data_IF_595955887739
#
_entry.id   IF_595955887739
#
_cell.length_a   1.000
_cell.length_b   1.000
_cell.length_c   1.000
_cell.angle_alpha   90.00
_cell.angle_beta   90.00
_cell.angle_gamma   90.00
#
_symmetry.space_group_name_H-M   'P 1'
#
loop_
_entity.id
_entity.type
_entity.pdbx_description
1 polymer ?
#
# COMPACT_ATOMS: atom_id res chain seq x y z
N UNK A 1 5.66 23.45 1.82
CA UNK A 1 4.72 22.43 2.12
C UNK A 1 4.72 22.29 3.12
N UNK A 2 4.60 22.27 4.85
CA UNK A 2 4.83 21.67 5.72
C UNK A 2 4.38 20.40 5.62
N UNK A 3 5.23 19.09 6.23
CA UNK A 3 4.55 17.52 6.70
C UNK A 3 3.10 17.86 6.72
N UNK A 4 2.60 18.32 7.87
CA UNK A 4 1.03 18.74 8.22
C UNK A 4 0.11 19.17 7.26
N UNK A 5 0.58 19.96 6.15
CA UNK A 5 -0.59 20.26 5.63
C UNK A 5 -0.44 19.19 4.32
N UNK A 6 0.68 18.57 4.62
CA UNK A 6 0.05 17.09 3.29
C UNK A 6 -0.70 15.57 4.11
N UNK A 7 -0.27 15.63 5.57
CA UNK A 7 -1.08 14.44 6.03
C UNK A 7 -2.14 14.72 6.34
N UNK A 8 -2.73 16.23 6.72
CA UNK A 8 -4.15 16.50 6.63
C UNK A 8 -4.62 16.73 5.10
N UNK A 9 -4.26 16.67 3.93
CA UNK A 9 -4.38 16.94 2.51
C UNK A 9 -5.27 15.44 2.25
N UNK A 10 -4.05 14.26 2.30
CA UNK A 10 -4.68 12.69 2.24
C UNK A 10 -5.53 12.21 2.86
N UNK A 11 -6.21 12.48 4.37
CA UNK A 11 -6.74 12.15 4.83
C UNK A 11 -8.13 12.86 4.72
N UNK A 12 -7.83 13.80 3.97
CA UNK A 12 -9.20 14.35 3.42
C UNK A 12 -9.75 13.87 2.12
N UNK A 13 -8.99 13.56 1.75
CA UNK A 13 -9.43 12.74 0.25
C UNK A 13 -9.33 11.29 0.16
N UNK A 14 -9.28 10.57 1.24
CA UNK A 14 -9.60 9.33 2.18
C UNK A 14 -11.26 9.37 2.71
N UNK A 15 -11.05 10.76 3.07
CA UNK A 15 -12.77 10.85 3.67
C UNK A 15 -13.59 11.52 2.51
N UNK A 16 -13.20 11.80 1.74
CA UNK A 16 -14.15 12.68 0.71
C UNK A 16 -14.60 10.92 -0.35
N UNK A 17 -13.73 9.71 -0.71
CA UNK A 17 -13.87 9.07 -1.06
C UNK A 17 -14.77 7.94 -0.57
N UNK A 18 -14.58 7.81 0.97
CA UNK A 18 -15.47 7.19 1.76
C UNK A 18 -16.70 7.40 2.01
N UNK A 19 -17.01 9.11 1.77
CA UNK A 19 -18.47 9.89 1.57
C UNK A 19 -18.66 9.43 0.53
N UNK A 20 -17.89 9.55 -0.40
CA UNK A 20 -18.67 9.42 -1.65
C UNK A 20 -19.60 7.94 -1.95
N UNK A 21 -18.46 6.65 -1.05
CA UNK A 21 -19.20 5.79 -1.14
C UNK A 21 -20.33 5.36 -0.63
N UNK A 22 -20.52 6.31 0.24
CA UNK A 22 -21.65 6.07 1.27
C UNK A 22 -22.95 6.72 0.83
N UNK A 23 -22.83 7.36 -0.40
CA UNK A 23 -23.79 8.18 -0.88
C UNK A 23 -24.35 7.25 -1.56
N UNK A 24 -22.96 6.30 -3.11
CA UNK A 24 -23.91 5.30 -3.65
C UNK A 24 -24.55 4.23 -2.68
N UNK A 25 -23.66 3.80 -1.48
CA UNK A 25 -24.39 2.74 -1.08
C UNK A 25 -26.16 3.24 -0.87
N UNK A 26 -25.95 3.97 -0.30
CA UNK A 26 -27.52 4.98 0.37
C UNK A 26 -28.51 4.87 -1.26
N UNK A 27 -28.22 5.48 -2.09
CA UNK A 27 -28.79 5.33 -3.44
C UNK A 27 -29.13 3.81 -4.09
N UNK A 28 -27.97 2.69 -3.90
CA UNK A 28 -28.23 1.76 -3.76
C UNK A 28 -29.75 1.16 -3.10
N UNK A 29 -29.34 1.44 -1.66
CA UNK A 29 -30.62 1.12 -0.72
C UNK A 29 -31.76 1.79 -0.84
N UNK A 30 -31.83 2.75 -1.47
CA UNK A 30 -33.46 3.89 -1.63
C UNK A 30 -33.76 2.91 -3.18
N UNK A 31 -33.14 2.76 -4.26
CA UNK A 31 -33.29 1.95 -5.00
C UNK A 31 -34.07 0.75 -4.88
N UNK A 32 -33.13 -0.36 -4.42
CA UNK A 32 -33.55 -1.23 -3.11
C UNK A 32 -35.11 -1.53 -3.18
N UNK A 33 -35.47 -0.21 -1.83
CA UNK A 33 -36.34 -0.20 -1.21
C UNK A 33 -37.42 0.41 -2.16
N UNK A 34 -37.21 0.88 -2.78
CA UNK A 34 -37.90 1.94 -4.60
C UNK A 34 -38.82 0.50 -5.41
N UNK A 35 -37.95 -0.53 -5.43
CA UNK A 35 -38.51 -1.59 -6.39
C UNK A 35 -38.97 -2.47 -5.80
N UNK A 36 -38.93 -2.71 -4.47
CA UNK A 36 -39.75 -3.46 -3.33
C UNK A 36 -41.08 -3.07 -3.31
N UNK A 37 -40.94 -1.65 -2.68
CA UNK A 37 -42.08 -1.07 -2.95
C UNK A 37 -43.13 -1.23 -3.92
N UNK A 38 -42.48 -0.97 -5.14
CA UNK A 38 -43.15 -1.07 -6.45
C UNK A 38 -43.23 -2.43 -6.65
N UNK A 39 -42.85 -3.49 -6.48
CA UNK A 39 -43.31 -5.23 -6.24
C UNK A 39 -44.29 -5.20 -5.63
N UNK A 40 -44.32 -5.09 -4.31
CA UNK A 40 -45.10 -5.45 -3.66
C UNK A 40 -46.44 -4.60 -3.88
N UNK A 41 -46.65 -3.69 -4.67
CA UNK A 41 -47.63 -2.69 -4.57
C UNK A 41 -48.44 -3.16 -6.50
N UNK A 42 -47.40 -4.09 -7.24
CA UNK A 42 -47.94 -4.68 -8.07
C UNK A 42 -48.42 -5.86 -8.32
N UNK A 43 -48.55 -6.20 -6.99
CA UNK A 43 -48.62 -8.06 -6.69
C UNK A 43 -50.11 -8.05 -5.70
N UNK A 44 -49.88 -7.01 -4.79
CA UNK A 44 -50.96 -6.64 -3.66
C UNK A 44 -51.98 -5.53 -4.05
N UNK A 45 -52.13 -4.77 -4.33
CA UNK A 45 -52.44 -3.44 -4.70
C UNK A 45 -52.48 -3.16 -6.45
N UNK A 46 -53.32 -3.67 -6.99
CA UNK A 46 -53.52 -3.48 -8.94
C UNK A 46 -53.76 -1.35 -8.88
N UNK A 47 -54.37 -1.30 -7.71
CA UNK A 47 -54.84 0.39 -7.93
C UNK A 47 -54.21 0.92 -7.02
N UNK A 48 -53.36 2.38 -7.86
CA UNK A 48 -52.31 3.44 -7.09
C UNK A 48 -53.16 4.48 -6.21
N UNK A 49 -53.82 4.34 -5.59
CA UNK A 49 -54.80 4.67 -4.95
C UNK A 49 -54.65 3.78 -3.49
N UNK A 50 -53.96 2.73 -2.81
CA UNK A 50 -53.74 3.16 -1.53
C UNK A 50 -53.18 3.47 -0.91
N UNK A 51 -53.45 4.33 -0.31
CA UNK A 51 -52.70 5.39 0.82
C UNK A 51 -51.56 5.07 1.85
N UNK A 52 -51.72 3.43 1.69
CA UNK A 52 -50.49 2.52 3.16
C UNK A 52 -49.34 3.05 2.40
N UNK A 53 -48.71 2.52 1.31
CA UNK A 53 -47.30 2.68 0.58
C UNK A 53 -47.24 4.03 0.12
N UNK A 54 -47.87 5.15 0.53
CA UNK A 54 -47.46 6.11 -0.21
C UNK A 54 -46.57 6.94 0.98
N UNK A 55 -46.12 6.31 2.24
CA UNK A 55 -45.08 6.57 3.44
C UNK A 55 -43.81 5.64 2.64
N UNK A 56 -43.96 4.73 2.02
CA UNK A 56 -42.48 4.32 1.62
C UNK A 56 -41.89 5.24 0.37
N UNK A 57 -42.75 5.67 -0.63
CA UNK A 57 -42.42 6.47 -1.49
C UNK A 57 -41.76 7.51 -1.15
N UNK A 58 -42.60 8.26 -0.17
CA UNK A 58 -42.21 9.60 0.17
C UNK A 58 -41.00 9.70 1.35
N UNK A 59 -40.79 8.62 1.71
CA UNK A 59 -39.36 8.35 2.46
C UNK A 59 -38.90 8.13 2.00
N UNK A 60 -38.59 6.84 0.71
CA UNK A 60 -37.23 7.16 -0.57
C UNK A 60 -36.63 8.24 -1.11
N UNK A 61 -37.91 8.84 -1.81
CA UNK A 61 -37.91 10.25 -2.33
C UNK A 61 -37.15 11.27 -1.31
N UNK A 62 -37.28 11.44 -0.11
CA UNK A 62 -36.56 12.03 0.81
C UNK A 62 -35.34 11.21 1.04
N UNK A 63 -34.62 10.48 1.12
CA UNK A 63 -33.58 9.81 0.80
C UNK A 63 -32.98 10.59 -0.27
N UNK A 64 -33.27 10.06 -1.63
CA UNK A 64 -32.81 10.58 -2.80
C UNK A 64 -32.70 12.36 -2.84
N UNK A 65 -33.24 12.76 -2.23
CA UNK A 65 -33.41 14.13 -2.07
C UNK A 65 -31.98 15.09 -0.99
N UNK A 66 -32.03 13.99 -0.17
CA UNK A 66 -31.32 14.56 1.05
C UNK A 66 -29.55 13.69 -0.14
N UNK A 67 -29.26 13.02 -0.78
CA UNK A 67 -28.64 12.32 -1.05
C UNK A 67 -28.15 13.24 -2.37
N UNK A 68 -28.82 13.94 -2.89
CA UNK A 68 -28.74 15.19 -4.20
C UNK A 68 -28.08 16.65 -3.26
N UNK A 69 -28.74 16.40 -2.03
CA UNK A 69 -28.30 17.97 -1.77
C UNK A 69 -26.84 17.65 -1.07
N UNK A 70 -26.72 16.56 -0.39
CA UNK A 70 -25.29 16.15 -0.13
C UNK A 70 -24.39 16.33 -1.06
N UNK A 71 -24.81 15.57 -2.40
CA UNK A 71 -24.10 15.78 -3.77
C UNK A 71 -23.48 17.48 -3.94
N UNK A 72 -24.70 17.81 -3.63
CA UNK A 72 -24.27 19.47 -4.26
C UNK A 72 -23.47 20.30 -3.21
N UNK A 73 -23.47 19.71 -2.13
CA UNK A 73 -23.11 20.21 -0.77
C UNK A 73 -21.52 20.17 -0.66
N UNK A 74 -20.87 18.87 -0.95
CA UNK A 74 -19.38 18.18 -0.94
C UNK A 74 -18.66 19.03 -1.63
N UNK A 75 -18.37 19.66 -2.76
CA UNK A 75 -17.42 20.71 -3.18
C UNK A 75 -17.71 22.00 -2.34
N UNK A 76 -18.56 22.09 -1.27
CA UNK A 76 -18.65 23.45 -0.56
C UNK A 76 -18.17 23.37 0.65
N UNK A 77 -18.38 22.24 1.41
CA UNK A 77 -17.53 22.49 2.70
C UNK A 77 -16.25 21.66 2.77
N UNK A 78 -15.64 22.47 3.27
CA UNK A 78 -14.21 22.03 3.90
C UNK A 78 -13.91 21.24 5.25
N UNK A 79 -14.87 20.81 6.12
CA UNK A 79 -15.18 20.42 7.44
C UNK A 79 -15.53 18.99 6.99
N UNK A 80 -14.71 17.78 6.30
CA UNK A 80 -15.47 16.55 5.93
C UNK A 80 -15.92 15.61 7.23
N UNK A 81 -15.13 16.17 8.86
CA UNK A 81 -15.95 15.43 9.85
C UNK A 81 -17.21 15.96 9.97
N UNK A 82 -17.17 16.74 10.44
CA UNK A 82 -18.15 17.32 10.70
C UNK A 82 -19.44 16.95 9.94
N UNK A 83 -19.30 16.93 7.95
CA UNK A 83 -20.24 16.14 7.44
C UNK A 83 -20.52 15.39 7.65
N UNK A 84 -19.26 14.02 7.63
CA UNK A 84 -19.84 12.70 7.99
C UNK A 84 -20.92 12.78 8.91
N UNK A 85 -20.61 13.38 10.38
CA UNK A 85 -21.25 13.34 11.17
C UNK A 85 -22.61 13.53 10.90
N UNK A 86 -23.23 14.87 10.72
CA UNK A 86 -24.74 15.43 9.87
C UNK A 86 -24.93 14.08 9.39
N UNK A 87 -24.36 13.41 7.98
CA UNK A 87 -25.13 12.72 7.31
C UNK A 87 -25.58 11.49 8.13
N UNK A 88 -24.27 10.61 8.49
CA UNK A 88 -25.25 9.65 9.72
C UNK A 88 -25.85 9.75 10.78
N UNK A 89 -26.39 10.70 11.10
CA UNK A 89 -27.51 11.33 12.18
C UNK A 89 -28.78 11.39 11.45
N UNK A 90 -28.23 12.50 10.50
CA UNK A 90 -29.73 11.75 9.46
C UNK A 90 -30.16 10.45 8.65
N UNK A 91 -29.33 9.59 8.46
CA UNK A 91 -29.09 8.29 8.54
C UNK A 91 -29.96 8.20 9.70
N UNK A 92 -29.67 7.52 10.66
CA UNK A 92 -30.30 7.55 12.38
C UNK A 92 -31.93 7.06 11.84
N UNK A 93 -32.17 8.80 11.91
CA UNK A 93 -33.50 9.73 11.78
C UNK A 93 -34.41 8.59 10.69
N UNK A 94 -33.57 8.70 9.70
CA UNK A 94 -34.42 7.93 8.78
C UNK A 94 -34.67 6.35 8.81
N UNK A 95 -33.91 6.22 9.29
CA UNK A 95 -34.04 4.56 9.78
C UNK A 95 -35.43 4.25 11.01
N UNK A 96 -34.98 5.44 11.87
CA UNK A 96 -35.71 5.34 12.91
C UNK A 96 -37.58 5.90 12.20
N UNK A 97 -37.49 6.58 11.28
CA UNK A 97 -38.73 6.71 10.76
C UNK A 97 -39.38 5.36 9.69
N UNK A 98 -38.36 5.06 9.06
CA UNK A 98 -38.93 3.70 8.45
C UNK A 98 -39.18 2.90 9.22
N UNK A 99 -38.75 2.09 10.73
CA UNK A 99 -39.37 1.24 11.58
C UNK A 99 -40.48 1.92 11.30
N UNK A 100 -40.88 3.37 11.70
CA UNK A 100 -42.24 3.62 12.72
C UNK A 100 -43.23 3.42 11.62
N UNK A 101 -42.98 3.41 9.78
CA UNK A 101 -43.84 3.78 9.20
C UNK A 101 -43.86 1.77 8.93
N UNK A 102 -43.01 1.06 8.95
CA UNK A 102 -43.34 -0.22 8.57
C UNK A 102 -43.92 -1.50 9.89
N UNK A 103 -44.24 -0.76 10.76
CA UNK A 103 -45.00 -1.55 12.27
C UNK A 103 -44.37 -1.62 13.18
N UNK A 104 -43.35 -0.49 13.68
CA UNK A 104 -42.53 -0.17 14.83
C UNK A 104 -41.71 -1.57 15.23
N UNK A 105 -42.34 -1.68 16.48
CA UNK A 105 -41.66 -3.32 16.98
C UNK A 105 -41.57 -4.67 16.17
N UNK A 106 -42.14 -4.89 15.10
CA UNK A 106 -42.38 -6.00 14.09
C UNK A 106 -41.58 -5.51 12.86
N UNK A 107 -41.30 -4.29 12.80
CA UNK A 107 -40.17 -3.91 11.74
C UNK A 107 -39.17 -4.56 11.76
N UNK A 108 -38.70 -5.43 10.23
CA UNK A 108 -38.20 -6.46 9.65
C UNK A 108 -36.40 -5.45 9.69
N UNK A 109 -36.91 -3.74 9.85
CA UNK A 109 -35.21 -2.95 9.30
C UNK A 109 -34.72 -2.38 10.55
N UNK A 110 -34.70 -3.33 11.53
CA UNK A 110 -33.83 -2.79 12.66
C UNK A 110 -32.38 -2.96 12.11
N UNK A 111 -32.68 -3.96 11.83
CA UNK A 111 -30.92 -4.29 10.67
C UNK A 111 -30.16 -3.40 10.09
N UNK A 112 -30.83 -1.72 9.55
CA UNK A 112 -30.42 -0.96 9.11
C UNK A 112 -29.48 0.29 9.93
N UNK A 113 -29.98 -0.17 11.09
CA UNK A 113 -28.97 0.38 12.14
C UNK A 113 -27.63 -0.05 12.18
N UNK A 114 -27.46 -1.03 12.02
CA UNK A 114 -26.48 -2.35 11.79
C UNK A 114 -25.51 -1.84 10.28
N UNK A 115 -25.98 -1.50 9.21
CA UNK A 115 -25.51 -0.57 8.20
C UNK A 115 -24.97 0.72 8.54
N UNK A 116 -25.77 1.65 9.26
CA UNK A 116 -25.32 3.23 9.42
C UNK A 116 -24.21 2.90 10.66
N UNK A 117 -24.41 2.33 11.07
CA UNK A 117 -22.90 1.78 12.54
C UNK A 117 -21.56 1.51 11.90
N UNK A 118 -22.35 0.35 10.64
CA UNK A 118 -20.81 -0.47 9.92
C UNK A 118 -20.28 1.27 9.06
N UNK A 119 -20.75 1.95 8.54
CA UNK A 119 -20.78 3.16 7.76
C UNK A 119 -20.05 4.17 8.65
N UNK A 120 -20.29 4.42 10.03
CA UNK A 120 -19.71 5.63 10.66
C UNK A 120 -18.72 4.91 11.33
N UNK A 121 -18.39 3.18 11.56
CA UNK A 121 -16.92 3.07 11.98
C UNK A 121 -16.15 3.01 10.76
N UNK A 122 -16.59 2.81 9.65
CA UNK A 122 -15.40 2.82 8.35
C UNK A 122 -14.84 4.27 8.05
N UNK A 123 -15.54 5.39 8.57
CA UNK A 123 -15.70 6.63 8.05
C UNK A 123 -14.59 7.13 9.35
N UNK A 124 -15.25 7.00 10.18
CA UNK A 124 -15.02 7.89 11.44
C UNK A 124 -14.40 6.81 12.79
N UNK A 125 -14.08 5.35 12.82
CA UNK A 125 -13.42 5.00 13.18
C UNK A 125 -14.40 4.78 14.75
N UNK A 126 -13.71 4.66 15.34
CA UNK A 126 -14.24 4.15 17.28
C UNK A 126 -15.01 5.03 17.33
N UNK A 127 -14.83 6.13 17.46
CA UNK A 127 -15.47 7.55 17.90
C UNK A 127 -16.65 7.59 17.08
N UNK A 128 -16.63 7.33 15.56
CA UNK A 128 -17.54 7.61 14.84
C UNK A 128 -18.72 6.24 15.29
N UNK A 129 -18.42 5.43 15.41
CA UNK A 129 -19.39 3.67 15.19
C UNK A 129 -19.62 3.61 16.49
N UNK A 130 -18.86 3.97 17.45
CA UNK A 130 -19.74 3.94 19.08
C UNK A 130 -20.75 5.07 19.20
N UNK A 131 -20.57 6.50 18.53
CA UNK A 131 -21.32 7.55 18.94
C UNK A 131 -22.96 7.20 18.08
N UNK A 132 -22.58 6.61 16.75
CA UNK A 132 -23.79 6.40 16.11
C UNK A 132 -24.61 5.01 16.47
N UNK A 133 -24.01 3.90 17.27
CA UNK A 133 -24.58 2.98 17.68
C UNK A 133 -25.30 3.60 19.28
N UNK A 134 -24.54 4.27 19.94
CA UNK A 134 -25.31 5.24 20.65
C UNK A 134 -26.83 5.98 20.68
N UNK A 135 -26.65 6.67 19.57
CA UNK A 135 -27.49 7.68 18.74
C UNK A 135 -28.95 6.34 17.91
N UNK A 136 -28.40 5.03 17.32
CA UNK A 136 -29.08 4.31 17.46
C UNK A 136 -30.20 3.90 18.48
N UNK A 137 -29.22 3.79 19.10
CA UNK A 137 -29.84 2.95 20.36
C UNK A 137 -31.19 4.11 21.06
N UNK A 138 -30.87 5.39 21.27
CA UNK A 138 -31.55 6.10 21.48
C UNK A 138 -32.81 6.37 20.32
N UNK A 139 -32.79 6.54 19.52
CA UNK A 139 -33.57 6.78 18.48
C UNK A 139 -34.70 5.29 18.20
N UNK A 140 -33.65 4.03 18.54
CA UNK A 140 -34.83 2.85 18.24
C UNK A 140 -35.53 2.61 19.91
N UNK A 141 -35.11 3.17 20.91
CA UNK A 141 -35.52 2.73 22.49
C UNK A 141 -36.35 3.95 22.33
N UNK A 142 -36.05 5.10 21.88
CA UNK A 142 -37.22 6.25 21.85
C UNK A 142 -38.83 5.60 21.38
N UNK A 143 -38.14 4.95 19.98
CA UNK A 143 -39.34 4.77 19.04
C UNK A 143 -40.32 3.66 19.71
N UNK A 144 -39.48 2.99 20.76
CA UNK A 144 -40.30 1.74 21.19
C UNK A 144 -41.02 1.84 22.70
N UNK A 145 -40.34 2.68 23.72
CA UNK A 145 -41.26 3.70 24.19
C UNK A 145 -42.54 4.51 24.27
N UNK A 146 -41.84 5.37 22.73
CA UNK A 146 -43.24 6.20 22.55
C UNK A 146 -44.22 5.10 22.51
N UNK A 147 -44.19 4.14 21.78
CA UNK A 147 -45.15 2.90 21.26
C UNK A 147 -45.93 2.16 22.08
N UNK A 148 -45.04 1.95 23.57
CA UNK A 148 -45.49 0.80 24.22
C UNK A 148 -46.45 2.15 25.13
N UNK A 149 -46.24 3.37 25.81
CA UNK A 149 -46.62 4.38 26.05
C UNK A 149 -48.25 4.75 25.49
N UNK A 150 -48.28 4.07 24.38
CA UNK A 150 -49.50 4.23 23.34
C UNK A 150 -49.29 5.77 23.05
N UNK A 151 -48.68 6.43 22.95
CA UNK A 151 -48.15 8.05 22.26
C UNK A 151 -48.23 7.93 20.67
N UNK A 152 -47.25 7.28 20.22
CA UNK A 152 -47.64 7.09 18.49
C UNK A 152 -48.06 5.14 18.64
N UNK A 153 -49.23 4.97 17.11
CA UNK A 153 -49.05 4.14 16.64
C UNK A 153 -48.04 3.69 15.75
N UNK A 154 -48.22 3.14 15.07
CA UNK A 154 -46.97 2.45 14.00
C UNK A 154 -48.04 2.79 12.76
N UNK A 155 -48.45 3.48 11.71
CA UNK A 155 -48.50 3.80 10.51
C UNK A 155 -49.28 2.29 9.69
N UNK A 156 -48.54 0.97 10.00
CA UNK A 156 -48.88 -0.10 9.48
C UNK A 156 -48.99 -0.93 10.48
N UNK A 157 -49.86 -0.75 11.39
CA UNK A 157 -50.63 -2.35 12.12
C UNK A 157 -51.72 -3.03 11.76
N UNK A 158 -51.64 -4.02 10.97
CA UNK A 158 -52.66 -5.49 10.95
C UNK A 158 -53.47 -5.13 11.62
N UNK A 159 -54.88 -4.17 10.91
CA UNK A 159 -56.23 -4.23 11.94
C UNK A 159 -56.65 -5.89 12.77
N UNK A 160 -55.93 -6.98 12.49
CA UNK A 160 -56.32 -7.70 13.07
C UNK A 160 -55.53 -8.03 14.64
N UNK A 161 -54.58 -7.21 14.98
CA UNK A 161 -53.30 -7.82 15.98
C UNK A 161 -53.29 -6.58 16.98
N UNK A 162 -54.35 -5.42 17.36
CA UNK A 162 -54.50 -5.35 18.81
C UNK A 162 -53.63 -6.37 19.72
N UNK A 163 -53.21 -6.83 19.48
CA UNK A 163 -52.28 -7.94 20.70
C UNK A 163 -51.42 -6.85 21.39
N UNK A 164 -51.51 -6.45 22.56
CA UNK A 164 -51.04 -5.79 23.81
C UNK A 164 -49.96 -6.69 23.73
N UNK A 165 -48.75 -6.83 23.00
CA UNK A 165 -47.40 -7.53 23.67
C UNK A 165 -47.29 -6.82 25.26
N UNK A 166 -46.74 -8.02 25.39
CA UNK A 166 -46.15 -8.26 26.97
C UNK A 166 -45.05 -6.83 27.03
N UNK A 167 -45.21 -6.25 27.97
CA UNK A 167 -43.75 -5.56 28.71
C UNK A 167 -42.03 -5.92 28.43
N UNK A 168 -42.07 -7.60 28.39
CA UNK A 168 -41.27 -8.33 28.36
C UNK A 168 -40.41 -8.28 27.17
N UNK A 169 -41.51 -8.45 26.38
CA UNK A 169 -41.25 -8.48 24.95
C UNK A 169 -40.95 -7.22 23.95
N UNK A 170 -41.18 -6.22 24.62
CA UNK A 170 -40.48 -5.00 24.45
C UNK A 170 -39.35 -4.79 25.09
N UNK A 171 -38.86 -4.83 26.42
CA UNK A 171 -37.94 -4.73 26.74
C UNK A 171 -36.69 -5.93 26.17
N UNK A 172 -37.26 -7.44 25.59
CA UNK A 172 -36.21 -8.17 25.32
C UNK A 172 -35.84 -7.08 23.86
N UNK A 173 -36.72 -7.30 23.17
CA UNK A 173 -36.23 -6.44 21.79
C UNK A 173 -35.42 -5.27 22.04
N UNK A 174 -35.65 -4.67 22.76
CA UNK A 174 -35.06 -3.31 23.06
C UNK A 174 -33.78 -3.57 23.35
N UNK A 175 -33.30 -4.08 24.62
CA UNK A 175 -31.89 -4.99 25.08
C UNK A 175 -31.15 -5.96 23.96
N UNK A 176 -32.04 -6.50 23.29
CA UNK A 176 -30.78 -7.45 22.47
C UNK A 176 -30.63 -6.50 20.62
N UNK A 177 -31.59 -5.80 20.52
CA UNK A 177 -31.32 -4.77 19.38
C UNK A 177 -29.95 -3.34 20.03
N UNK A 178 -29.69 -3.03 21.34
CA UNK A 178 -28.86 -2.37 21.76
C UNK A 178 -27.68 -3.10 22.42
N UNK A 179 -27.63 -4.80 22.31
CA UNK A 179 -26.32 -5.34 22.31
C UNK A 179 -25.97 -5.49 20.84
N UNK A 180 -27.06 -5.85 20.33
CA UNK A 180 -26.05 -6.16 18.55
C UNK A 180 -25.44 -4.29 18.16
N UNK A 181 -26.61 -3.47 18.28
CA UNK A 181 -25.67 -2.29 18.26
C UNK A 181 -24.41 -2.12 18.70
N UNK A 182 -24.39 -2.47 19.77
CA UNK A 182 -22.84 -2.03 20.55
C UNK A 182 -22.01 -3.29 19.76
N UNK A 183 -22.43 -4.53 19.92
CA UNK A 183 -21.72 -5.28 19.36
C UNK A 183 -21.01 -5.63 18.23
N UNK A 184 -21.58 -4.81 17.01
CA UNK A 184 -21.48 -4.52 15.89
C UNK A 184 -20.52 -3.22 15.84
N UNK A 185 -21.00 -2.37 16.26
CA UNK A 185 -19.83 -0.90 16.65
C UNK A 185 -18.42 -1.67 17.33
N UNK A 186 -18.47 -1.99 18.45
CA UNK A 186 -17.15 -2.77 18.41
C UNK A 186 -16.39 -3.43 17.32
N UNK A 187 -17.03 -4.52 16.84
CA UNK A 187 -16.47 -5.56 15.69
C UNK A 187 -15.64 -4.51 14.44
N UNK A 188 -16.76 -3.87 14.15
CA UNK A 188 -16.41 -2.89 13.12
C UNK A 188 -15.29 -1.65 13.19
N UNK A 189 -15.73 -1.19 14.81
CA UNK A 189 -14.52 -0.09 14.81
C UNK A 189 -13.61 -0.75 14.99
N UNK A 190 -13.17 -1.88 15.71
CA UNK A 190 -11.91 -2.42 15.75
C UNK A 190 -11.16 -3.00 14.30
N UNK A 191 -12.19 -3.56 13.52
CA UNK A 191 -11.69 -4.03 12.19
C UNK A 191 -11.24 -2.82 11.39
N UNK A 192 -12.03 -1.47 11.31
CA UNK A 192 -11.52 -0.45 10.62
C UNK A 192 -10.34 0.02 10.96
N UNK A 193 -9.77 0.08 12.20
CA UNK A 193 -9.21 0.92 12.97
C UNK A 193 -7.24 -0.46 12.50
N UNK A 194 -7.58 -1.18 12.61
CA UNK A 194 -7.09 -2.95 12.27
C UNK A 194 -6.58 -2.40 10.54
N UNK A 195 -7.39 -2.11 9.77
CA UNK A 195 -7.35 -2.36 8.53
C UNK A 195 -6.26 -1.28 8.00
N UNK A 196 -6.97 0.23 8.96
CA UNK A 196 -6.14 1.50 8.94
C UNK A 196 -4.54 1.39 9.31
N UNK A 197 -4.17 0.83 10.37
CA UNK A 197 -2.95 0.31 10.99
C UNK A 197 -2.28 -0.26 10.19
N UNK A 198 -2.72 -1.84 9.78
CA UNK A 198 -2.32 -2.19 8.93
C UNK A 198 -1.79 -1.89 7.59
N UNK A 199 -2.64 -0.66 6.44
CA UNK A 199 -2.29 -0.07 5.47
C UNK A 199 -1.43 1.09 6.12
N UNK A 200 -1.33 1.62 7.01
CA UNK A 200 -0.34 2.28 7.32
C UNK A 200 1.26 2.11 7.43
N UNK A 201 1.49 0.31 7.78
CA UNK A 201 2.37 -0.23 8.33
C UNK A 201 2.94 -0.60 6.65
N UNK A 202 1.88 -1.14 6.15
CA UNK A 202 2.35 -1.37 4.94
C UNK A 202 2.85 -0.54 4.18
N UNK A 203 2.56 1.09 3.65
CA UNK A 203 2.84 1.93 3.21
C UNK A 203 4.52 1.96 3.38
N UNK A 204 4.63 1.61 4.98
CA UNK A 204 6.17 2.50 5.62
C UNK A 204 7.16 1.52 5.08
N UNK A 205 6.64 0.24 5.12
CA UNK A 205 7.37 -0.69 4.53
C UNK A 205 7.90 -0.34 3.00
N UNK A 206 6.74 -0.69 2.44
CA UNK A 206 7.12 0.00 0.79
C UNK A 206 8.08 1.23 0.36
N UNK A 207 7.46 2.22 1.67
CA UNK A 207 8.76 3.15 1.51
C UNK A 207 9.74 2.80 1.72
N UNK A 208 10.41 2.06 3.06
CA UNK A 208 11.85 1.83 3.18
C UNK A 208 12.52 0.53 2.28
N UNK A 209 11.52 -0.31 2.01
CA UNK A 209 11.77 -1.14 0.19
C UNK A 209 12.57 -0.07 -0.95
N UNK A 210 11.76 0.96 -0.80
CA UNK A 210 12.30 1.89 -2.23
C UNK A 210 13.49 2.32 -1.98
N UNK A 211 13.54 3.10 -0.69
CA UNK A 211 14.62 3.72 -0.33
C UNK A 211 16.24 2.59 -0.12
N UNK A 212 15.75 1.75 0.54
CA UNK A 212 16.55 0.85 0.23
C UNK A 212 17.46 0.22 -0.86
N UNK A 213 16.63 -0.04 -1.94
CA UNK A 213 16.59 0.16 -3.59
C UNK A 213 17.30 1.34 -4.18
N UNK A 214 17.12 2.30 -4.18
CA UNK A 214 17.41 3.42 -4.37
C UNK A 214 18.74 3.81 -3.54
N UNK A 215 19.16 3.60 -2.41
CA UNK A 215 20.75 3.67 -2.16
C UNK A 215 21.59 2.43 -2.32
N UNK A 216 21.02 1.25 -2.68
CA UNK A 216 22.06 0.16 -2.95
C UNK A 216 22.71 1.02 -4.59
N UNK A 217 21.31 1.39 -5.34
CA UNK A 217 21.15 1.67 -6.70
C UNK A 217 22.97 2.85 -7.01
N UNK A 218 22.37 3.57 -5.69
CA UNK A 218 23.36 5.01 -6.08
C UNK A 218 24.84 4.25 -5.20
N UNK A 219 24.77 3.59 -4.38
CA UNK A 219 26.23 2.86 -3.79
C UNK A 219 26.69 2.31 -5.29
N UNK A 220 26.06 1.35 -5.75
CA UNK A 220 26.88 0.80 -6.82
C UNK A 220 27.21 1.91 -8.36
N UNK A 221 26.08 2.79 -8.34
CA UNK A 221 26.49 3.48 -9.45
C UNK A 221 27.67 4.52 -9.10
N UNK A 222 28.03 4.82 -7.70
CA UNK A 222 29.01 5.60 -7.02
C UNK A 222 30.67 4.98 -7.07
N UNK A 223 30.37 3.82 -6.98
CA UNK A 223 31.69 3.08 -6.63
C UNK A 223 32.49 2.95 -8.28
N UNK A 224 33.93 4.08 -7.42
CA UNK A 224 34.85 3.81 -9.00
C UNK A 224 35.62 2.35 -9.37
N UNK A 225 34.98 1.34 -8.66
CA UNK A 225 35.60 -0.20 -9.25
C UNK A 225 34.64 -0.36 -9.97
N UNK A 226 34.70 -0.88 -11.30
CA UNK A 226 33.89 -1.72 -12.23
C UNK A 226 33.55 -3.11 -11.63
N UNK A 227 32.18 -3.02 -11.86
CA UNK A 227 31.41 -4.59 -11.30
C UNK A 227 30.17 -4.30 -12.67
N UNK A 228 30.91 -5.98 -12.83
CA UNK A 228 30.10 -6.65 -14.19
C UNK A 228 29.77 -7.97 -13.58
N UNK A 229 28.34 -8.18 -14.12
CA UNK A 229 27.78 -9.50 -13.91
C UNK A 229 27.49 -10.07 -14.92
N UNK A 230 27.92 -10.96 -15.39
CA UNK A 230 27.95 -12.20 -16.10
C UNK A 230 26.80 -13.42 -16.19
N UNK A 231 26.79 -14.00 -17.01
CA UNK A 231 25.80 -15.06 -16.88
C UNK A 231 26.62 -16.46 -17.09
N UNK A 232 26.01 -17.95 -16.81
CA UNK A 232 26.64 -19.21 -17.19
C UNK A 232 27.39 -19.04 -18.69
N UNK A 233 27.41 -18.36 -19.40
CA UNK A 233 28.15 -18.30 -20.90
C UNK A 233 28.73 -17.58 -21.06
N UNK A 234 29.35 -16.35 -19.94
CA UNK A 234 30.03 -15.07 -19.59
C UNK A 234 29.83 -14.01 -21.07
N UNK A 235 28.59 -14.30 -20.96
CA UNK A 235 27.63 -12.58 -21.64
C UNK A 235 27.56 -12.00 -20.33
N UNK A 236 27.92 -10.28 -20.65
CA UNK A 236 27.25 -9.69 -19.97
C UNK A 236 25.88 -9.14 -19.57
N UNK A 237 25.60 -9.36 -18.27
CA UNK A 237 23.87 -8.81 -18.02
C UNK A 237 24.08 -8.02 -17.47
N UNK A 238 25.52 -7.35 -16.25
CA UNK A 238 25.17 -6.23 -16.15
C UNK A 238 26.32 -5.64 -15.81
N UNK A 239 26.39 -4.04 -15.76
CA UNK A 239 27.74 -3.03 -15.39
C UNK A 239 27.37 -2.28 -15.12
N UNK A 240 28.18 -1.31 -13.77
CA UNK A 240 28.02 -0.23 -13.41
C UNK A 240 28.98 0.59 -14.29
N UNK A 241 28.93 1.76 -14.08
CA UNK A 241 28.82 3.04 -14.93
C UNK A 241 30.82 2.95 -14.88
N UNK A 242 31.03 2.83 -13.55
CA UNK A 242 32.62 2.68 -13.34
C UNK A 242 33.30 1.79 -14.63
N UNK A 243 32.69 0.73 -15.27
CA UNK A 243 32.99 -0.29 -16.50
C UNK A 243 33.29 0.53 -17.56
N UNK A 244 32.38 1.56 -17.80
CA UNK A 244 32.14 2.41 -18.93
C UNK A 244 33.42 3.43 -19.43
N UNK A 245 33.93 3.95 -18.06
CA UNK A 245 34.74 4.69 -17.90
C UNK A 245 35.98 3.95 -18.20
N UNK A 246 36.17 2.70 -17.52
CA UNK A 246 37.55 1.86 -17.61
C UNK A 246 37.65 1.33 -18.93
N UNK A 247 36.30 0.89 -19.67
CA UNK A 247 37.22 0.22 -20.83
C UNK A 247 36.38 1.17 -22.34
N UNK A 248 35.74 2.58 -22.12
CA UNK A 248 35.48 2.95 -23.17
C UNK A 248 34.22 2.62 -23.59
N UNK A 249 33.61 1.68 -23.05
CA UNK A 249 32.54 1.59 -23.98
C UNK A 249 31.19 1.79 -23.23
N UNK A 250 29.77 2.11 -23.99
CA UNK A 250 28.60 2.12 -23.52
C UNK A 250 28.03 0.52 -22.97
N UNK A 251 27.00 0.90 -22.06
CA UNK A 251 26.21 0.16 -21.60
C UNK A 251 25.68 -0.31 -22.84
N UNK A 252 24.82 0.49 -23.27
CA UNK A 252 24.03 -0.62 -24.32
C UNK A 252 24.81 -1.03 -25.59
N UNK A 253 26.22 -1.04 -25.54
CA UNK A 253 27.22 -1.36 -26.56
C UNK A 253 27.88 -2.94 -25.77
N UNK A 254 27.58 -3.45 -24.93
CA UNK A 254 28.01 -4.14 -23.73
C UNK A 254 27.36 -5.45 -23.10
N UNK A 255 25.92 -5.14 -23.10
CA UNK A 255 25.25 -5.88 -22.70
C UNK A 255 24.86 -6.97 -23.93
N UNK A 256 24.64 -8.29 -23.22
CA UNK A 256 25.07 -9.58 -23.75
C UNK A 256 25.86 -10.08 -24.65
N UNK A 257 27.24 -8.92 -24.76
CA UNK A 257 28.37 -9.56 -25.26
C UNK A 257 29.37 -10.22 -24.61
N UNK A 258 29.94 -11.25 -25.28
CA UNK A 258 30.66 -12.27 -24.43
C UNK A 258 32.31 -11.27 -24.14
N UNK A 259 32.06 -11.80 -22.75
CA UNK A 259 33.41 -10.88 -21.63
C UNK A 259 34.88 -10.92 -22.45
N UNK A 260 35.28 -11.51 -23.03
CA UNK A 260 36.30 -12.02 -23.88
C UNK A 260 36.61 -11.10 -25.02
N UNK A 261 35.58 -10.57 -25.93
CA UNK A 261 35.29 -9.97 -26.80
C UNK A 261 36.04 -8.01 -25.97
N UNK A 262 36.03 -8.06 -24.87
CA UNK A 262 36.20 -6.42 -24.42
C UNK A 262 37.45 -6.63 -23.59
N UNK A 263 37.31 -7.55 -23.03
CA UNK A 263 38.70 -8.40 -21.69
C UNK A 263 39.39 -9.59 -22.05
N UNK A 264 39.77 -9.69 -23.17
CA UNK A 264 40.21 -11.49 -23.40
C UNK A 264 41.42 -11.82 -22.93
N UNK A 265 42.16 -10.86 -21.82
CA UNK A 265 43.42 -11.08 -21.24
C UNK A 265 42.97 -11.43 -19.74
N UNK A 266 41.33 -10.84 -19.41
CA UNK A 266 40.98 -11.77 -18.42
C UNK A 266 39.95 -13.38 -18.59
N UNK A 267 39.96 -13.67 -19.77
CA UNK A 267 39.24 -14.58 -19.49
C UNK A 267 39.82 -16.46 -19.42
N UNK A 268 41.07 -16.27 -19.37
CA UNK A 268 41.85 -17.35 -19.00
C UNK A 268 42.44 -17.93 -17.73
N UNK A 269 41.63 -16.60 -16.76
CA UNK A 269 41.43 -17.04 -15.25
C UNK A 269 39.86 -16.31 -15.10
N UNK A 270 39.08 -16.63 -15.46
CA UNK A 270 37.67 -16.88 -15.36
C UNK A 270 37.52 -18.41 -14.81
N UNK A 271 36.95 -18.62 -13.49
CA UNK A 271 36.37 -19.86 -13.28
C UNK A 271 35.06 -20.15 -13.54
N UNK A 272 35.25 -20.86 -14.39
CA UNK A 272 33.92 -21.44 -15.22
C UNK A 272 34.50 -23.02 -14.93
N UNK A 273 33.38 -23.44 -14.17
CA UNK A 273 33.25 -24.57 -13.32
C UNK A 273 32.88 -25.95 -14.87
N UNK A 274 34.06 -25.82 -15.59
CA UNK A 274 34.07 -27.06 -16.00
C UNK A 274 33.89 -28.22 -15.49
N UNK A 275 32.98 -28.63 -15.69
CA UNK A 275 32.19 -30.25 -15.18
C UNK A 275 33.15 -31.30 -16.00
N UNK A 276 34.33 -31.68 -16.02
CA UNK A 276 35.27 -33.29 -16.83
C UNK A 276 36.18 -32.96 -16.12
N UNK A 277 36.54 -32.92 -14.63
CA UNK A 277 37.68 -33.40 -14.09
C UNK A 277 37.33 -33.63 -12.58
N UNK A 278 37.80 -34.76 -12.04
CA UNK A 278 37.41 -35.46 -11.04
C UNK A 278 38.36 -34.84 -10.02
N UNK A 279 38.35 -33.98 -9.49
CA UNK A 279 39.36 -33.22 -8.33
C UNK A 279 38.29 -32.37 -7.71
N UNK A 280 38.68 -32.37 -5.93
CA UNK A 280 37.75 -32.36 -5.12
C UNK A 280 38.44 -30.67 -5.29
N UNK A 281 39.38 -29.93 -6.20
CA UNK A 281 40.18 -28.51 -6.11
C UNK A 281 39.02 -27.65 -6.11
N UNK A 282 38.26 -27.33 -5.51
CA UNK A 282 37.26 -25.85 -5.47
C UNK A 282 38.61 -24.99 -6.44
N UNK A 283 38.03 -24.49 -7.34
CA UNK A 283 39.34 -23.21 -7.47
C UNK A 283 39.06 -22.13 -6.92
N UNK A 284 39.88 -21.70 -6.11
CA UNK A 284 39.79 -20.40 -5.18
C UNK A 284 39.59 -19.14 -5.75
N UNK A 285 38.72 -18.33 -5.70
CA UNK A 285 38.21 -16.96 -6.39
C UNK A 285 39.65 -16.35 -6.24
N UNK A 286 40.59 -16.17 -7.62
CA UNK A 286 41.76 -15.39 -7.70
C UNK A 286 41.20 -13.96 -7.82
N UNK A 287 41.73 -13.44 -6.52
CA UNK A 287 41.98 -12.21 -5.52
C UNK A 287 43.31 -11.79 -6.34
N UNK A 288 42.89 -10.50 -6.96
CA UNK A 288 44.43 -9.55 -7.50
C UNK A 288 45.31 -9.90 -8.63
N UNK A 289 44.34 -10.15 -9.46
CA UNK A 289 45.27 -10.29 -11.04
C UNK A 289 45.31 -9.67 -11.67
N UNK A 290 46.44 -8.52 -11.99
CA UNK A 290 46.99 -7.61 -12.36
C UNK A 290 47.25 -8.00 -14.05
N UNK A 291 46.13 -7.48 -14.89
CA UNK A 291 46.36 -7.47 -15.90
C UNK A 291 46.33 -5.92 -16.89
N UNK A 292 47.29 -6.04 -17.98
CA UNK A 292 47.72 -4.61 -18.94
C UNK A 292 46.12 -4.21 -19.93
N UNK A 293 45.63 -3.81 -19.81
CA UNK A 293 44.29 -3.33 -20.82
C UNK A 293 44.23 -2.33 -21.52
N UNK A 294 44.41 -2.09 -22.77
CA UNK A 294 44.30 -1.40 -23.91
C UNK A 294 43.08 -0.95 -23.71
N UNK A 295 42.64 0.50 -23.94
CA UNK A 295 41.59 0.79 -23.70
C UNK A 295 41.06 1.12 -25.42
N UNK A 296 39.71 1.28 -25.90
CA UNK A 296 39.47 1.51 -26.98
C UNK A 296 40.21 3.31 -27.86
N UNK A 297 40.41 3.89 -26.81
CA UNK A 297 41.73 5.44 -27.13
C UNK A 297 42.49 4.65 -27.46
N UNK A 298 43.18 4.13 -27.00
CA UNK A 298 44.51 3.38 -27.07
C UNK A 298 45.67 4.02 -25.97
N UNK A 299 44.51 4.35 -24.82
CA UNK A 299 45.34 4.26 -23.42
C UNK A 299 45.29 3.19 -22.37
N UNK A 300 46.70 2.87 -21.99
CA UNK A 300 47.25 1.55 -21.27
C UNK A 300 46.83 1.81 -20.02
N UNK A 301 45.76 0.82 -19.47
CA UNK A 301 45.42 0.54 -18.40
C UNK A 301 45.87 -0.69 -17.16
N UNK A 302 46.30 -0.15 -16.07
CA UNK A 302 46.96 -1.49 -15.62
C UNK A 302 45.71 -2.30 -14.52
N UNK A 303 44.93 -2.88 -14.93
CA UNK A 303 43.62 -3.33 -14.33
C UNK A 303 44.02 -4.80 -13.16
N UNK A 304 43.77 -4.45 -11.91
CA UNK A 304 43.25 -5.47 -10.81
C UNK A 304 41.46 -6.27 -11.21
N UNK A 305 41.51 -7.64 -11.39
CA UNK A 305 40.37 -7.61 -11.26
C UNK A 305 40.36 -9.11 -10.00
N UNK A 306 39.26 -9.34 -9.41
CA UNK A 306 38.43 -10.17 -8.84
C UNK A 306 37.15 -10.71 -9.27
N UNK A 307 37.02 -12.27 -9.19
CA UNK A 307 35.74 -12.78 -9.36
C UNK A 307 34.97 -13.48 -8.18
N UNK A 308 33.49 -13.39 -8.09
CA UNK A 308 33.19 -14.37 -7.17
C UNK A 308 31.87 -15.09 -7.74
N UNK A 309 31.59 -16.20 -7.66
CA UNK A 309 30.08 -16.90 -7.61
C UNK A 309 29.04 -15.92 -7.48
N UNK A 310 28.22 -16.51 -8.70
CA UNK A 310 26.92 -15.36 -8.35
C UNK A 310 26.00 -16.70 -8.00
N UNK A 311 25.11 -16.61 -7.02
CA UNK A 311 23.83 -17.59 -6.54
C UNK A 311 22.62 -17.23 -6.81
N UNK A 312 21.42 -18.10 -7.69
CA UNK A 312 20.51 -17.60 -6.87
C UNK A 312 19.77 -18.20 -5.33
N UNK A 313 18.82 -17.49 -4.81
CA UNK A 313 18.42 -17.81 -3.56
C UNK A 313 18.26 -19.32 -3.24
N UNK A 314 17.86 -20.28 -4.51
CA UNK A 314 18.13 -21.38 -4.03
C UNK A 314 19.42 -22.11 -3.85
N UNK A 315 20.11 -21.27 -4.17
CA UNK A 315 21.63 -21.87 -4.05
C UNK A 315 22.71 -22.72 -5.18
N UNK A 316 21.80 -22.67 -6.65
CA UNK A 316 22.39 -22.72 -7.80
C UNK A 316 22.79 -21.76 -8.39
N UNK A 317 24.26 -21.52 -9.11
CA UNK A 317 24.96 -20.96 -9.39
C UNK A 317 24.68 -20.14 -10.96
N UNK A 318 24.14 -19.43 -11.29
CA UNK A 318 24.07 -18.71 -12.20
C UNK A 318 24.46 -17.17 -13.04
N UNK A 319 25.80 -17.50 -12.73
CA UNK A 319 26.94 -16.67 -13.42
C UNK A 319 28.14 -16.65 -12.70
N UNK A 320 28.73 -15.13 -12.44
CA UNK A 320 29.75 -14.69 -12.10
C UNK A 320 29.98 -13.45 -11.66
N UNK A 321 29.83 -12.53 -10.47
CA UNK A 321 30.66 -11.32 -10.26
C UNK A 321 31.66 -10.75 -11.21
N UNK A 322 32.07 -10.11 -11.38
CA UNK A 322 33.80 -9.61 -11.20
C UNK A 322 34.04 -7.94 -11.13
N UNK A 323 34.90 -7.68 -10.28
CA UNK A 323 35.15 -6.63 -9.93
C UNK A 323 36.34 -6.24 -10.61
N UNK A 324 37.07 -4.51 -11.19
CA UNK A 324 37.67 -4.38 -11.77
C UNK A 324 38.02 -3.02 -11.44
N UNK A 325 39.43 -3.25 -10.85
CA UNK A 325 39.71 -2.00 -10.52
C UNK A 325 40.97 -1.31 -11.40
N UNK A 326 41.01 -0.23 -11.56
CA UNK A 326 42.42 0.57 -12.30
C UNK A 326 42.99 1.12 -11.36
N UNK A 327 44.68 -0.21 -11.58
CA UNK A 327 45.59 0.72 -10.68
C UNK A 327 46.88 1.27 -11.31
N UNK A 328 46.63 2.02 -12.43
CA UNK A 328 47.55 2.60 -12.87
C UNK A 328 48.03 3.87 -12.14
N UNK A 329 47.47 4.74 -11.83
CA UNK A 329 48.38 5.39 -10.81
C UNK A 329 49.06 5.48 -9.31
N UNK A 330 48.35 3.60 -9.16
CA UNK A 330 48.91 3.24 -7.77
C UNK A 330 50.50 2.75 -8.61
N UNK A 331 50.54 2.05 -9.61
CA UNK A 331 51.85 1.62 -9.99
C UNK A 331 52.90 2.48 -10.47
N UNK A 332 52.44 3.63 -11.17
CA UNK A 332 52.98 4.82 -11.67
C UNK A 332 53.32 5.62 -10.41
N UNK A 333 53.20 5.32 -9.28
CA UNK A 333 53.37 5.96 -7.77
C UNK A 333 54.52 5.04 -7.41
N UNK A 334 54.09 3.96 -7.35
CA UNK A 334 54.93 2.75 -6.97
C UNK A 334 57.12 3.11 -8.01
N UNK A 335 56.50 3.28 -8.87
CA UNK A 335 57.17 3.18 -9.81
C UNK A 335 58.61 4.19 -9.40
N UNK A 336 57.84 5.87 -9.39
CA UNK A 336 58.46 6.64 -8.88
C UNK A 336 59.24 6.31 -7.48
N UNK A 337 58.38 5.98 -6.42
CA UNK A 337 59.10 5.74 -5.34
C UNK A 337 60.01 5.09 -5.64
N UNK A 338 60.24 3.86 -6.21
CA UNK A 338 61.11 2.96 -6.51
C UNK A 338 62.18 3.78 -6.88
N UNK A 339 61.88 4.64 -8.00
CA UNK A 339 63.13 5.38 -8.52
C UNK A 339 63.87 6.52 -7.93
N UNK A 340 62.88 7.24 -6.76
CA UNK A 340 63.96 7.70 -6.16
C UNK A 340 64.98 7.04 -4.63
N UNK A 341 64.49 5.81 -4.48
CA UNK A 341 64.94 5.60 -4.04
C UNK A 341 66.56 5.01 -4.21
N UNK A 342 66.15 4.14 -5.74
CA UNK A 342 67.42 4.03 -6.45
C UNK A 342 68.05 5.66 -6.74
N UNK A 343 68.08 6.36 -6.88
CA UNK A 343 69.05 7.50 -6.79
C UNK A 343 69.22 7.88 -5.36
N UNK A 344 68.35 7.91 -4.28
CA UNK A 344 69.49 8.60 -3.13
C UNK A 344 70.85 7.25 -2.98
N UNK A 345 70.11 5.87 -2.87
CA UNK A 345 71.28 5.04 -2.97
C UNK A 345 72.43 5.02 -3.82
N UNK A 346 72.22 5.66 -5.37
CA UNK A 346 73.31 5.86 -6.29
C UNK A 346 73.88 7.60 -5.43
N UNK A 347 73.29 8.42 -4.91
CA UNK A 347 73.88 9.03 -4.53
C UNK A 347 74.74 9.24 -2.99
N UNK A 348 74.21 8.50 -2.56
CA UNK A 348 75.10 8.04 -1.02
C UNK A 348 75.94 7.19 -1.73
N UNK A 349 76.38 6.09 -2.43
CA UNK A 349 77.78 5.67 -3.09
C UNK A 349 78.77 6.36 -3.90
N UNK A 350 78.14 7.58 -4.47
CA UNK A 350 78.95 8.46 -4.89
C UNK A 350 79.70 9.52 -4.39
N UNK A 351 78.64 9.45 -3.11
CA UNK A 351 79.51 10.58 -1.92
C UNK A 351 80.25 9.82 -1.36
N UNK A 352 80.38 8.62 -0.63
CA UNK A 352 81.48 8.12 -0.36
C UNK A 352 82.55 7.55 -1.08
N UNK A 353 82.32 7.41 -2.45
CA UNK A 353 83.56 7.44 -3.40
C UNK A 353 84.58 8.91 -3.40
N UNK A 354 83.43 9.65 -3.60
CA UNK A 354 84.40 11.32 -3.82
C UNK A 354 84.53 11.96 -2.20
N UNK A 355 84.50 10.96 -0.91
CA UNK A 355 85.17 11.08 0.25
C UNK A 355 86.48 10.03 0.31
N UNK A 356 86.70 9.23 -0.78
CA UNK A 356 87.67 8.08 -0.92
C UNK A 356 89.03 9.14 -1.76
#
# INVERSE_FOLDING_TARGET
MSELEQDSTERNEELLGKIKWLMVLRLLFATFLLVATVVVQARAYPSFSNTSLASLYILTGVIYFLTLCYALLLDRIKKYVLFSYVQLVFDVLFVTALIYVTGGIESIFSFMYILTIINAAIMLYRRGGLLIASASSIGYGSLLDLQYFGIIHPYYTRASELMTYTIGYYFYTLLMNIAAFYLVAFLSSYLAEELRRSSVKLKAKQYDLDQLELLNRNIVQSINTGLITLNNQLEISYINPAVEQISGFGYRDLEGIHIGDIFPKIVPYLSISDRRGDNDDMPQPQKGIDVDFDRRDGTRLHLGFSQSILKDPGGDEIGLILILQDLTEFRQMQEQVRRMDRLAVAGELAAGIAHE
#
